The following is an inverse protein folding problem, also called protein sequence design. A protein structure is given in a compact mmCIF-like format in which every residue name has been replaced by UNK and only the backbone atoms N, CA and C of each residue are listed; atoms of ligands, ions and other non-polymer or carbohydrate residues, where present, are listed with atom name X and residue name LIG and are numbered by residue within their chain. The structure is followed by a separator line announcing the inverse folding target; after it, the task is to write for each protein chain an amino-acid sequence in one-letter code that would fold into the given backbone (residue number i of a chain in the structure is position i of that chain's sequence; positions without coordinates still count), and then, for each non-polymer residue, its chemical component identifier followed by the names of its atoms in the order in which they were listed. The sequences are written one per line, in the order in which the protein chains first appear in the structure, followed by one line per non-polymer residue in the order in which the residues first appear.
data_IF_361055347542
#
_entry.id   IF_361055347542
#
_cell.length_a   1.000
_cell.length_b   1.000
_cell.length_c   1.000
_cell.angle_alpha   90.00
_cell.angle_beta   90.00
_cell.angle_gamma   90.00
#
_symmetry.space_group_name_H-M   'P 1'
#
loop_
_entity.id
_entity.type
_entity.pdbx_description
1 polymer ?
#
# COMPACT_ATOMS: atom_id res chain seq x y z
N UNK A 1 -20.14 11.06 3.45
CA UNK A 1 -20.81 12.03 2.89
C UNK A 1 -20.55 13.11 1.79
N UNK A 2 -19.55 13.67 2.86
CA UNK A 2 -18.81 15.02 2.51
C UNK A 2 -17.99 15.12 1.13
N UNK A 3 -17.06 13.93 0.74
CA UNK A 3 -16.55 13.53 -0.27
C UNK A 3 -17.92 13.08 -1.57
N UNK A 4 -18.60 12.16 -1.27
CA UNK A 4 -19.41 12.05 -2.26
C UNK A 4 -20.32 13.41 -2.74
N UNK A 5 -20.88 14.39 -1.87
CA UNK A 5 -21.60 15.75 -1.72
C UNK A 5 -20.15 16.70 -2.88
N UNK A 6 -19.02 16.73 -2.50
CA UNK A 6 -18.03 17.41 -3.04
C UNK A 6 -18.04 16.98 -4.79
N UNK A 7 -17.78 15.57 -4.95
CA UNK A 7 -18.19 15.08 -6.26
C UNK A 7 -19.01 14.88 -7.22
N UNK A 8 -20.46 14.86 -6.71
CA UNK A 8 -21.47 14.42 -7.16
C UNK A 8 -21.11 15.25 -8.85
N UNK A 9 -20.81 16.49 -8.90
CA UNK A 9 -20.93 17.28 -10.29
C UNK A 9 -19.58 17.51 -10.94
N UNK A 10 -18.62 16.59 -10.68
CA UNK A 10 -17.53 16.25 -11.27
C UNK A 10 -17.23 15.09 -11.76
N UNK A 11 -16.01 15.11 -12.91
CA UNK A 11 -15.63 13.72 -12.82
C UNK A 11 -14.94 13.17 -12.33
N UNK A 12 -14.32 13.47 -11.09
CA UNK A 12 -13.31 12.99 -10.14
C UNK A 12 -13.84 11.22 -9.63
N UNK A 13 -13.22 10.53 -9.75
CA UNK A 13 -13.53 8.97 -9.14
C UNK A 13 -12.39 8.57 -8.08
N UNK A 14 -13.19 8.05 -7.35
CA UNK A 14 -12.38 7.43 -6.18
C UNK A 14 -11.16 6.30 -7.14
N UNK A 15 -10.16 6.43 -7.33
CA UNK A 15 -9.31 5.62 -7.24
C UNK A 15 -9.14 3.94 -6.52
N UNK A 16 -8.75 4.60 -5.57
CA UNK A 16 -8.57 3.67 -4.15
C UNK A 16 -8.97 4.06 -2.89
N UNK A 17 -9.18 2.94 -1.50
CA UNK A 17 -9.17 3.86 -0.37
C UNK A 17 -8.26 2.89 0.12
N UNK A 18 -8.10 3.10 1.73
CA UNK A 18 -7.40 2.62 2.61
C UNK A 18 -7.72 2.44 4.33
N UNK A 19 -7.02 2.05 4.75
CA UNK A 19 -7.05 2.23 6.43
C UNK A 19 -5.95 2.36 7.27
N UNK A 20 -5.86 3.23 8.03
CA UNK A 20 -5.17 3.65 8.97
C UNK A 20 -5.04 2.69 10.18
N UNK A 21 -4.20 1.79 9.59
CA UNK A 21 -3.44 0.82 10.15
C UNK A 21 -2.34 0.82 11.48
N UNK A 22 -1.39 2.05 11.77
CA UNK A 22 -0.44 2.11 12.06
C UNK A 22 0.04 3.86 12.44
N UNK A 23 -1.11 4.73 12.44
CA UNK A 23 -0.92 5.48 13.55
C UNK A 23 -1.32 6.00 14.92
N UNK A 24 -2.02 4.80 15.02
CA UNK A 24 -2.74 4.81 16.13
C UNK A 24 -1.25 4.28 17.02
N UNK A 25 -1.33 4.50 18.26
CA UNK A 25 0.09 4.33 19.47
C UNK A 25 -0.25 2.60 19.92
N UNK A 26 -1.44 1.78 19.81
CA UNK A 26 -1.89 0.60 19.94
C UNK A 26 -1.53 -0.57 18.60
N UNK A 27 -0.89 0.46 17.59
CA UNK A 27 -0.30 -0.63 16.73
C UNK A 27 1.19 -0.45 17.00
N UNK A 28 1.56 -0.34 17.96
CA UNK A 28 2.82 0.28 17.68
C UNK A 28 4.19 -1.40 17.60
N UNK A 29 3.37 -2.51 17.94
CA UNK A 29 4.18 -3.62 17.85
C UNK A 29 2.99 -4.39 17.06
N UNK A 30 2.36 -3.80 15.52
CA UNK A 30 1.80 -4.41 14.96
C UNK A 30 0.53 -4.51 15.25
N UNK A 31 -0.19 -3.94 13.95
CA UNK A 31 -1.94 -4.39 13.75
C UNK A 31 -2.43 -5.75 12.99
N UNK A 32 -2.29 -5.91 11.79
CA UNK A 32 -2.47 -6.88 11.76
C UNK A 32 -1.93 -8.13 11.95
N UNK A 33 -0.76 -7.83 12.07
CA UNK A 33 0.24 -9.34 12.55
C UNK A 33 0.59 -9.14 14.36
N UNK A 34 -0.40 -8.15 14.67
CA UNK A 34 -0.22 -8.53 16.42
C UNK A 34 -0.56 -9.63 16.85
N UNK A 35 0.20 -9.82 17.82
CA UNK A 35 -0.19 -11.29 19.14
C UNK A 35 -1.57 -10.95 19.99
N UNK A 36 -1.71 -9.61 19.70
CA UNK A 36 -2.84 -9.34 20.67
C UNK A 36 -4.17 -9.18 20.14
N UNK A 37 -5.11 -10.49 20.75
CA UNK A 37 -6.35 -10.36 19.90
C UNK A 37 -6.88 -9.17 19.77
N UNK A 38 -7.33 -8.14 21.08
CA UNK A 38 -7.50 -6.73 20.46
C UNK A 38 -7.35 -5.62 20.10
N UNK A 39 -6.10 -5.58 19.81
CA UNK A 39 -5.17 -4.98 18.55
C UNK A 39 -5.85 -5.67 17.48
N UNK A 40 -5.52 -6.77 17.02
CA UNK A 40 -6.12 -7.33 16.09
C UNK A 40 -7.68 -6.70 15.44
N UNK A 41 -8.05 -7.35 16.77
CA UNK A 41 -9.87 -7.05 16.40
C UNK A 41 -10.17 -5.95 15.99
N UNK A 42 -9.66 -4.45 16.37
CA UNK A 42 -9.27 -3.45 16.09
C UNK A 42 -8.97 -3.27 14.47
N UNK A 43 -7.70 -3.74 14.31
CA UNK A 43 -7.20 -3.13 13.20
C UNK A 43 -8.39 -4.19 12.00
N UNK A 44 -8.81 -4.97 12.48
CA UNK A 44 -10.38 -5.84 11.31
C UNK A 44 -11.49 -4.88 11.48
N UNK A 45 -11.37 -4.31 12.32
CA UNK A 45 -12.59 -3.04 12.80
C UNK A 45 -12.13 -1.82 11.83
N UNK A 46 -11.28 -1.57 11.93
CA UNK A 46 -10.70 -0.48 10.95
C UNK A 46 -10.38 -0.81 9.05
N UNK A 47 -10.27 -2.10 8.63
CA UNK A 47 -10.03 -2.79 7.98
C UNK A 47 -11.63 -2.37 6.44
N UNK A 48 -12.74 -3.51 7.91
CA UNK A 48 -13.91 -3.06 7.64
C UNK A 48 -14.73 -1.67 7.59
N UNK A 49 -14.28 -0.78 8.19
CA UNK A 49 -14.88 0.21 7.61
C UNK A 49 -14.68 1.02 6.69
N UNK A 50 -12.93 0.74 6.42
CA UNK A 50 -12.54 1.21 5.07
C UNK A 50 -13.04 0.74 3.65
N UNK A 51 -13.23 -0.54 4.03
CA UNK A 51 -14.13 -1.37 2.72
C UNK A 51 -15.39 -0.82 2.57
N UNK A 52 -16.32 -0.46 3.84
CA UNK A 52 -17.59 -0.12 3.73
C UNK A 52 -17.83 1.34 2.72
N UNK A 53 -16.36 2.10 3.50
CA UNK A 53 -16.41 3.42 2.58
C UNK A 53 -16.01 3.24 1.08
N UNK A 54 -14.75 2.22 0.67
CA UNK A 54 -14.62 1.45 -0.79
C UNK A 54 -15.87 1.12 -1.47
N UNK A 55 -16.85 0.22 -1.10
CA UNK A 55 -18.16 0.21 -2.19
C UNK A 55 -18.70 1.69 -1.77
N UNK A 56 -18.83 2.32 -1.08
CA UNK A 56 -19.77 3.25 -1.12
C UNK A 56 -19.95 5.09 -1.83
N UNK A 57 -17.80 4.85 -2.45
CA UNK A 57 -17.18 5.71 -2.85
C UNK A 57 -17.16 5.31 -4.24
N UNK A 58 -17.43 3.80 -4.52
CA UNK A 58 -17.21 3.48 -5.87
C UNK A 58 -15.79 3.11 -6.16
N UNK A 59 -15.10 2.94 -4.79
CA UNK A 59 -13.37 2.47 -5.25
C UNK A 59 -13.21 1.49 -6.34
N UNK A 60 -11.84 1.31 -6.81
CA UNK A 60 -11.59 0.52 -8.19
C UNK A 60 -10.43 -0.08 -7.23
N UNK A 61 -10.24 -0.14 -6.38
CA UNK A 61 -9.03 -0.74 -5.30
C UNK A 61 -9.19 -0.18 -3.54
N UNK A 62 -8.69 -1.18 -3.36
CA UNK A 62 -8.48 -1.48 -1.59
C UNK A 62 -6.88 -1.52 -1.39
N UNK A 63 -6.17 -0.56 -0.75
CA UNK A 63 -4.58 -0.65 -0.61
C UNK A 63 -4.50 -0.55 1.10
N UNK A 64 -3.27 -1.56 1.32
CA UNK A 64 -3.22 -2.35 2.37
C UNK A 64 -1.49 -1.78 2.28
N UNK A 65 -1.45 -0.86 3.43
CA UNK A 65 0.01 -0.49 3.42
C UNK A 65 0.47 -0.72 5.00
N UNK A 66 1.52 -1.51 5.08
CA UNK A 66 1.62 -2.49 6.30
C UNK A 66 2.59 -1.89 7.54
N UNK A 67 3.21 -0.63 7.62
CA UNK A 67 3.93 0.44 8.24
C UNK A 67 4.08 0.05 9.60
N UNK A 68 3.41 -1.00 10.28
CA UNK A 68 3.57 -1.48 11.42
C UNK A 68 3.98 -2.98 11.57
N UNK A 69 3.61 -3.73 10.56
CA UNK A 69 4.00 -4.91 10.22
C UNK A 69 5.02 -5.67 10.09
N UNK A 70 5.22 -5.46 11.07
CA UNK A 70 7.39 -6.06 10.85
C UNK A 70 7.73 -6.52 12.07
N UNK A 71 9.32 -6.51 12.44
CA UNK A 71 9.65 -6.26 13.85
C UNK A 71 11.14 -5.19 14.00
N UNK A 72 11.60 -5.53 15.52
CA UNK A 72 11.98 -4.43 15.40
C UNK A 72 13.56 -5.05 16.08
N UNK A 73 13.40 -7.15 16.38
CA UNK A 73 14.27 -7.70 16.52
C UNK A 73 13.55 -8.96 16.83
N UNK A 74 14.87 -9.83 16.05
CA UNK A 74 14.25 -11.59 16.14
C UNK A 74 14.01 -12.04 17.44
N UNK A 75 14.83 -11.53 18.43
CA UNK A 75 14.77 -12.13 19.66
C UNK A 75 13.07 -12.18 20.57
N UNK A 76 12.34 -11.54 20.39
CA UNK A 76 10.97 -11.67 20.69
C UNK A 76 10.04 -11.75 19.52
N UNK A 77 10.53 -12.38 18.27
CA UNK A 77 9.50 -12.51 17.21
C UNK A 77 8.69 -13.80 17.00
N UNK A 78 7.63 -14.10 16.95
CA UNK A 78 7.37 -15.26 16.31
C UNK A 78 6.89 -14.25 15.01
N UNK A 79 7.65 -14.55 14.12
CA UNK A 79 7.54 -14.60 12.80
C UNK A 79 6.24 -15.49 11.74
N UNK A 80 6.17 -16.55 12.21
CA UNK A 80 5.52 -17.50 11.64
C UNK A 80 3.98 -16.98 12.05
N UNK A 81 3.35 -16.75 13.16
CA UNK A 81 2.40 -16.04 13.92
C UNK A 81 1.70 -15.17 12.92
N UNK A 82 2.80 -13.77 13.37
CA UNK A 82 2.19 -13.09 12.97
C UNK A 82 2.16 -12.83 11.38
N UNK A 83 3.11 -13.26 10.68
CA UNK A 83 2.76 -13.93 9.39
C UNK A 83 1.08 -14.44 8.96
N UNK A 84 1.01 -15.33 9.48
CA UNK A 84 -0.38 -16.15 9.76
C UNK A 84 -1.44 -15.53 10.56
N UNK A 85 -1.48 -14.00 11.02
CA UNK A 85 -2.17 -13.15 11.21
C UNK A 85 -2.46 -11.99 10.45
N UNK A 86 -1.01 -11.82 9.99
CA UNK A 86 -1.88 -11.12 8.28
C UNK A 86 -2.61 -11.74 7.67
N UNK A 87 -2.34 -12.86 6.93
CA UNK A 87 -2.70 -13.44 6.20
C UNK A 87 -4.69 -13.77 6.52
N UNK A 88 -4.69 -14.17 7.55
CA UNK A 88 -6.13 -13.89 8.14
C UNK A 88 -6.86 -12.20 8.30
N UNK A 89 -5.84 -11.40 8.79
CA UNK A 89 -6.49 -10.58 8.19
C UNK A 89 -7.05 -10.31 6.85
N UNK A 90 -6.18 -10.29 6.22
CA UNK A 90 -6.20 -10.43 4.57
C UNK A 90 -7.42 -10.62 4.01
N UNK A 91 -7.40 -12.53 4.48
CA UNK A 91 -8.00 -13.31 3.84
C UNK A 91 -10.04 -12.87 4.43
N UNK A 92 -10.03 -12.24 5.96
CA UNK A 92 -11.12 -11.76 6.13
C UNK A 92 -11.63 -10.46 5.45
N UNK A 93 -10.64 -9.78 5.17
CA UNK A 93 -11.01 -8.66 4.14
C UNK A 93 -11.57 -8.98 3.25
N UNK A 94 -10.93 -9.59 2.02
CA UNK A 94 -11.41 -10.09 0.88
C UNK A 94 -12.82 -10.58 1.22
N UNK A 95 -13.03 -11.62 1.67
CA UNK A 95 -13.79 -12.38 1.89
C UNK A 95 -15.27 -11.28 2.43
N UNK A 96 -15.31 -10.76 3.47
CA UNK A 96 -16.37 -9.22 3.89
C UNK A 96 -16.49 -8.21 2.61
N UNK A 97 -15.36 -7.80 2.09
CA UNK A 97 -15.55 -7.13 1.23
C UNK A 97 -16.09 -7.29 -0.04
N UNK A 98 -15.94 -8.34 -0.69
CA UNK A 98 -16.61 -9.38 -1.42
C UNK A 98 -18.08 -9.72 -1.18
N UNK A 99 -18.88 -10.25 0.24
CA UNK A 99 -20.05 -10.32 0.76
C UNK A 99 -20.23 -8.63 0.63
N UNK A 100 -20.22 -7.92 0.70
CA UNK A 100 -20.68 -6.14 0.84
C UNK A 100 -20.40 -5.68 -0.71
N UNK A 101 -20.04 -6.34 -1.42
CA UNK A 101 -20.54 -6.18 -3.07
C UNK A 101 -18.97 -5.04 -3.60
N UNK A 102 -17.74 -5.22 -2.74
CA UNK A 102 -16.57 -4.79 -3.10
C UNK A 102 -16.10 -5.21 -4.46
N UNK A 103 -15.74 -4.62 -5.75
CA UNK A 103 -15.87 -5.72 -6.58
C UNK A 103 -14.21 -5.59 -7.52
N UNK A 104 -13.20 -4.09 -7.00
CA UNK A 104 -11.84 -3.94 -6.78
C UNK A 104 -11.21 -4.74 -6.86
N UNK A 105 -9.96 -4.10 -7.17
CA UNK A 105 -8.74 -5.43 -6.76
C UNK A 105 -8.18 -4.87 -5.12
N UNK A 106 -7.78 -5.66 -4.42
CA UNK A 106 -7.04 -5.68 -2.89
C UNK A 106 -5.38 -5.53 -3.50
N UNK A 107 -4.85 -4.35 -2.99
CA UNK A 107 -3.35 -4.00 -3.08
C UNK A 107 -2.39 -4.10 -1.79
N UNK A 108 -1.22 -4.79 -2.04
CA UNK A 108 -0.43 -4.50 -0.83
C UNK A 108 0.73 -3.65 -1.35
N UNK A 109 1.20 -2.34 -0.56
CA UNK A 109 2.18 -1.65 -0.91
C UNK A 109 3.59 -2.26 -0.36
N UNK A 110 4.21 -2.81 -0.63
CA UNK A 110 5.68 -2.96 0.08
C UNK A 110 6.36 -1.83 0.17
N UNK A 111 7.07 -2.30 1.83
CA UNK A 111 7.91 -1.06 1.96
C UNK A 111 9.01 -1.81 3.09
N UNK A 112 9.93 -1.57 3.06
CA UNK A 112 10.84 -2.67 3.30
C UNK A 112 11.64 -2.33 4.85
N UNK A 113 11.18 -0.65 5.58
CA UNK A 113 11.16 -0.18 6.60
C UNK A 113 10.49 1.07 7.15
N UNK A 114 10.31 1.64 7.82
CA UNK A 114 9.29 2.65 8.69
C UNK A 114 7.99 2.58 8.78
N UNK A 115 7.14 2.51 9.60
CA UNK A 115 8.15 2.70 11.13
C UNK A 115 9.05 1.43 11.67
N UNK A 116 8.52 0.73 11.48
CA UNK A 116 9.13 -0.98 11.93
C UNK A 116 10.27 -0.38 10.89
N UNK A 117 11.56 -1.81 11.70
CA UNK A 117 13.04 -1.76 11.07
C UNK A 117 13.00 -2.77 10.56
N UNK A 118 12.23 -3.50 10.05
CA UNK A 118 11.93 -4.58 9.15
C UNK A 118 10.39 -4.65 8.95
N UNK A 119 9.96 -4.62 7.96
CA UNK A 119 8.72 -5.00 7.51
C UNK A 119 8.46 -6.52 6.93
N UNK A 120 7.42 -6.99 6.69
CA UNK A 120 7.32 -8.28 6.42
C UNK A 120 6.96 -8.50 4.90
N UNK A 121 6.32 -7.04 4.39
CA UNK A 121 6.24 -6.96 3.08
C UNK A 121 7.55 -5.93 2.40
N UNK A 122 8.49 -6.26 2.65
CA UNK A 122 9.72 -5.88 2.26
C UNK A 122 9.98 -5.13 0.91
N UNK A 123 9.48 -6.14 -0.39
CA UNK A 123 9.48 -5.88 -1.44
C UNK A 123 9.10 -6.30 -2.47
N UNK A 124 8.16 -6.23 -3.52
CA UNK A 124 7.57 -6.74 -4.90
C UNK A 124 7.84 -8.43 -4.53
N UNK A 125 8.91 -8.85 -4.67
CA UNK A 125 9.42 -10.35 -4.53
C UNK A 125 8.85 -11.13 -3.07
N UNK A 126 8.94 -10.21 -2.15
CA UNK A 126 8.25 -10.89 -0.98
C UNK A 126 6.96 -10.88 -1.02
N UNK A 127 6.55 -9.72 -1.18
CA UNK A 127 4.98 -10.06 -0.92
C UNK A 127 4.37 -10.76 -1.95
N UNK A 128 4.71 -11.33 -2.84
CA UNK A 128 4.22 -11.78 -3.88
C UNK A 128 4.26 -13.47 -3.51
N UNK A 129 5.51 -13.75 -2.98
CA UNK A 129 5.76 -14.92 -2.04
C UNK A 129 4.73 -14.91 -0.94
N UNK A 130 4.35 -14.34 -0.02
CA UNK A 130 3.71 -14.29 1.01
C UNK A 130 2.32 -14.28 -0.02
N UNK A 131 1.87 -13.93 -0.84
CA UNK A 131 0.65 -13.82 -1.33
C UNK A 131 0.31 -15.64 -1.93
N UNK A 132 1.09 -15.79 -2.35
CA UNK A 132 1.43 -17.26 -2.58
C UNK A 132 1.31 -18.18 -1.75
N UNK A 133 2.04 -18.04 -0.68
CA UNK A 133 2.17 -18.82 0.23
C UNK A 133 0.69 -19.29 1.11
N UNK A 134 -0.15 -18.40 1.17
CA UNK A 134 -1.71 -18.20 1.92
C UNK A 134 -2.45 -18.50 0.73
N UNK A 135 -2.18 -18.16 -0.38
CA UNK A 135 -3.28 -18.59 -1.75
C UNK A 135 -4.07 -17.30 -1.77
N UNK A 136 -3.51 -16.16 -1.67
CA UNK A 136 -4.25 -14.83 -1.69
C UNK A 136 -3.68 -13.72 -3.49
N UNK A 137 -2.74 -14.85 -3.86
CA UNK A 137 -2.42 -13.90 -4.98
C UNK A 137 -3.30 -14.05 -6.61
N UNK A 138 -4.84 -14.68 -5.94
CA UNK A 138 -5.65 -14.41 -7.13
C UNK A 138 -6.35 -12.88 -7.33
N UNK A 139 -6.65 -12.61 -5.70
CA UNK A 139 -7.55 -11.22 -5.13
C UNK A 139 -6.11 -10.40 -5.13
N UNK A 140 -5.53 -10.41 -4.90
CA UNK A 140 -4.60 -9.20 -4.25
C UNK A 140 -3.70 -9.36 -5.41
N UNK A 141 -3.41 -8.13 -5.96
CA UNK A 141 -2.15 -7.19 -6.72
C UNK A 141 -1.35 -6.09 -5.25
N UNK A 142 -0.04 -5.35 -6.67
CA UNK A 142 0.94 -4.91 -5.98
C UNK A 142 0.63 -2.91 -5.80
N UNK A 143 0.45 -1.98 -5.21
CA UNK A 143 0.76 -0.97 -5.03
C UNK A 143 2.45 -0.84 -5.12
N UNK A 144 2.36 -0.15 -6.04
CA UNK A 144 4.30 0.04 -6.08
C UNK A 144 4.65 1.63 -6.15
N UNK A 145 5.42 1.90 -4.47
CA UNK A 145 5.61 3.21 -4.72
C UNK A 145 7.34 2.94 -5.11
N UNK A 146 7.68 3.93 -5.51
CA UNK A 146 9.30 4.78 -6.31
C UNK A 146 10.13 4.67 -4.96
N UNK A 147 9.92 5.34 -4.14
CA UNK A 147 10.63 5.46 -2.97
C UNK A 147 10.66 4.70 -2.03
N UNK A 148 9.53 3.92 -1.80
CA UNK A 148 9.83 2.59 -1.16
C UNK A 148 10.46 1.21 -2.09
N UNK A 149 10.64 1.26 -3.41
CA UNK A 149 11.82 0.62 -4.04
C UNK A 149 12.67 0.88 -3.77
N UNK A 150 13.07 2.54 -3.82
CA UNK A 150 14.62 2.66 -3.35
C UNK A 150 15.54 2.38 -1.81
N UNK A 151 14.56 2.20 -1.36
CA UNK A 151 14.90 2.11 0.30
C UNK A 151 15.02 0.89 0.56
N UNK A 152 14.39 -0.03 -0.60
CA UNK A 152 14.68 -1.66 -0.37
C UNK A 152 15.97 -2.31 -1.34
N UNK A 153 16.37 -1.11 -2.03
CA UNK A 153 17.59 -1.38 -2.78
C UNK A 153 17.67 -1.62 -4.13
N UNK A 154 16.45 -1.52 -4.44
CA UNK A 154 16.00 -1.12 -6.15
C UNK A 154 15.44 -0.42 -6.71
N UNK A 155 15.88 -0.51 -7.89
CA UNK A 155 15.14 0.88 -8.72
C UNK A 155 13.71 0.44 -9.30
N UNK A 156 13.08 1.09 -9.01
CA UNK A 156 11.69 1.76 -9.33
C UNK A 156 11.39 0.58 -10.58
N UNK A 157 11.63 0.92 -11.70
CA UNK A 157 11.14 0.05 -12.95
C UNK A 157 11.41 -1.65 -12.41
N UNK A 158 12.49 -1.78 -11.65
CA UNK A 158 12.63 -3.05 -11.25
C UNK A 158 11.28 -3.76 -10.26
N UNK A 159 10.92 -3.15 -9.61
CA UNK A 159 9.68 -3.18 -8.53
C UNK A 159 8.88 -3.71 -9.55
N UNK A 160 8.56 -2.92 -10.61
CA UNK A 160 7.38 -2.57 -11.45
C UNK A 160 7.67 -3.80 -12.42
N UNK A 161 8.69 -4.05 -12.77
CA UNK A 161 9.02 -5.67 -14.02
C UNK A 161 8.35 -6.46 -12.96
N UNK A 162 9.04 -7.03 -11.69
CA UNK A 162 9.13 -8.12 -10.91
C UNK A 162 7.18 -8.10 -10.83
N UNK A 163 6.69 -6.88 -10.54
CA UNK A 163 5.30 -7.34 -10.19
C UNK A 163 4.75 -7.81 -11.70
N UNK A 164 5.04 -6.98 -12.96
CA UNK A 164 4.05 -7.60 -14.02
C UNK A 164 4.30 -9.03 -14.63
N UNK A 165 5.67 -9.38 -14.42
CA UNK A 165 6.17 -10.45 -14.87
C UNK A 165 5.49 -11.46 -13.92
N UNK A 166 4.92 -11.33 -12.72
CA UNK A 166 4.27 -12.35 -12.06
C UNK A 166 3.30 -12.09 -12.39
N UNK A 167 2.43 -10.91 -12.97
CA UNK A 167 0.72 -10.87 -13.39
C UNK A 167 0.32 -9.95 -12.28
N UNK A 168 0.91 -9.15 -11.35
CA UNK A 168 1.09 -8.79 -9.99
C UNK A 168 0.87 -7.21 -9.84
N UNK A 169 0.87 -6.36 -11.21
CA UNK A 169 1.04 -5.22 -11.05
C UNK A 169 -0.22 -4.61 -11.17
N UNK A 170 -0.73 -4.00 -10.09
CA UNK A 170 -2.22 -3.34 -9.95
C UNK A 170 -2.13 -1.74 -9.97
N UNK A 171 -1.48 -0.75 -9.14
CA UNK A 171 -1.34 0.16 -9.05
C UNK A 171 -0.02 0.83 -8.85
N UNK A 172 0.35 2.37 -8.68
CA UNK A 172 1.40 2.87 -8.79
C UNK A 172 1.57 3.92 -8.01
N UNK A 173 2.39 3.88 -7.11
CA UNK A 173 2.57 5.27 -5.99
C UNK A 173 3.76 6.27 -6.92
N UNK A 174 3.89 7.42 -8.18
CA UNK A 174 4.80 7.83 -8.48
C UNK A 174 5.38 8.71 -7.59
N UNK A 175 6.42 8.67 -6.72
CA UNK A 175 7.09 10.05 -5.98
C UNK A 175 8.55 9.60 -6.57
N UNK A 176 9.63 9.86 -5.43
CA UNK A 176 10.84 10.00 -5.61
C UNK A 176 11.46 9.91 -4.42
N UNK A 177 12.84 9.25 -4.03
CA UNK A 177 13.54 9.46 -2.88
C UNK A 177 14.75 9.90 -2.96
N UNK A 178 15.36 10.44 -1.74
CA UNK A 178 16.79 10.78 -1.78
C UNK A 178 17.41 9.44 -1.53
N UNK A 179 18.13 8.42 -2.29
CA UNK A 179 18.83 7.25 -2.06
C UNK A 179 19.92 7.99 -0.87
N UNK A 180 20.90 9.17 -1.20
CA UNK A 180 21.81 9.33 0.16
C UNK A 180 21.04 9.81 1.46
N UNK A 181 20.19 10.08 1.91
CA UNK A 181 19.03 10.01 2.91
C UNK A 181 18.85 8.78 3.29
N UNK A 182 18.61 8.17 2.71
CA UNK A 182 18.52 6.64 3.05
C UNK A 182 16.62 6.37 3.81
N UNK A 183 15.41 7.54 3.80
CA UNK A 183 14.64 7.18 4.77
C UNK A 183 13.41 7.85 3.28
N UNK A 184 12.13 7.32 3.74
CA UNK A 184 10.84 7.87 2.66
C UNK A 184 10.69 9.50 2.96
N UNK A 185 11.21 10.15 1.47
CA UNK A 185 11.21 11.49 1.67
C UNK A 185 9.65 12.15 0.90
N UNK A 186 9.06 11.13 0.09
CA UNK A 186 7.58 11.18 -0.22
C UNK A 186 7.75 12.59 -1.52
N UNK A 187 9.24 12.75 -2.38
CA UNK A 187 9.30 13.97 -3.00
C UNK A 187 8.60 13.97 -3.88
N UNK A 188 7.99 14.55 -5.00
CA UNK A 188 7.44 15.03 -6.15
C UNK A 188 8.71 14.31 -7.45
N UNK A 189 8.23 13.48 -8.00
CA UNK A 189 9.25 12.74 -9.07
C UNK A 189 9.62 13.96 -10.20
N UNK A 190 11.14 14.19 -10.27
CA UNK A 190 11.51 15.51 -10.54
C UNK A 190 12.51 14.58 -11.89
N UNK A 191 13.06 13.40 -12.15
CA UNK A 191 13.83 12.76 -12.42
C UNK A 191 13.52 12.27 -13.80
N UNK A 192 13.35 12.94 -15.03
CA UNK A 192 12.82 12.28 -16.41
C UNK A 192 12.93 10.73 -17.08
N UNK A 193 14.22 10.29 -16.10
CA UNK A 193 15.02 9.46 -16.87
C UNK A 193 14.44 8.07 -15.78
N UNK A 194 14.04 7.98 -14.68
CA UNK A 194 13.61 7.14 -13.96
C UNK A 194 12.07 7.16 -14.24
N UNK A 195 11.18 8.44 -14.02
CA UNK A 195 10.12 8.29 -14.89
C UNK A 195 9.65 7.78 -16.30
N UNK A 196 10.54 7.86 -16.98
CA UNK A 196 10.90 7.30 -18.27
C UNK A 196 10.84 6.08 -18.50
N UNK A 197 11.57 5.33 -18.07
CA UNK A 197 11.46 3.71 -17.04
C UNK A 197 10.64 3.43 -16.97
N UNK A 198 10.00 3.92 -16.07
CA UNK A 198 8.68 3.61 -15.34
C UNK A 198 7.97 2.96 -15.72
N UNK A 199 7.19 4.58 -17.26
CA UNK A 199 6.46 4.03 -17.84
C UNK A 199 6.83 3.32 -18.90
N UNK A 200 8.05 2.75 -19.24
CA UNK A 200 7.93 1.77 -20.05
C UNK A 200 7.55 0.74 -19.38
N UNK A 201 8.19 0.22 -18.51
CA UNK A 201 7.35 -0.62 -17.54
C UNK A 201 6.17 -1.27 -17.87
N UNK A 202 5.94 0.09 -17.26
CA UNK A 202 3.64 0.30 -17.11
C UNK A 202 3.54 -0.63 -18.62
N UNK A 203 4.15 0.55 -19.48
CA UNK A 203 3.28 0.69 -21.29
C UNK A 203 3.58 -0.70 -21.51
N UNK A 204 4.87 -1.59 -21.70
CA UNK A 204 5.38 -2.95 -21.65
C UNK A 204 4.10 -3.77 -20.77
N UNK A 205 3.55 -3.74 -20.14
CA UNK A 205 3.03 -4.61 -19.07
C UNK A 205 1.46 -4.52 -19.44
N UNK A 206 0.95 -3.87 -20.12
CA UNK A 206 -0.24 -3.35 -20.67
C UNK A 206 -1.01 -2.34 -19.99
N UNK A 207 -0.55 -1.83 -19.13
CA UNK A 207 -0.72 -0.15 -18.24
C UNK A 207 -1.31 -0.96 -16.88
N UNK A 208 -2.05 -0.16 -15.79
CA UNK A 208 -2.47 -0.51 -14.88
C UNK A 208 -3.92 -0.56 -14.46
N UNK A 209 -4.23 -1.67 -13.97
CA UNK A 209 -5.42 -1.83 -13.53
C UNK A 209 -5.99 -1.09 -12.56
N UNK A 210 -5.13 -0.92 -11.36
CA UNK A 210 -5.86 0.90 -10.27
C UNK A 210 -5.20 1.83 -10.80
N UNK A 211 -4.36 2.06 -11.40
CA UNK A 211 -3.95 3.39 -11.94
C UNK A 211 -2.76 4.20 -11.25
N UNK A 212 -2.55 5.40 -11.65
CA UNK A 212 -1.45 5.96 -11.11
C UNK A 212 -1.41 7.08 -10.29
N UNK A 213 -1.12 7.61 -9.27
CA UNK A 213 -1.66 7.80 -8.28
C UNK A 213 0.17 8.43 -7.91
N UNK A 214 0.32 10.06 -7.37
CA UNK A 214 0.99 10.95 -6.73
C UNK A 214 1.28 10.62 -5.09
N UNK A 215 1.47 9.94 -4.35
CA UNK A 215 2.23 9.98 -3.36
C UNK A 215 3.28 10.82 -3.10
N UNK A 216 3.71 12.15 -2.99
CA UNK A 216 3.94 12.91 -2.71
C UNK A 216 3.77 14.11 -2.21
N UNK A 217 4.97 14.37 -1.48
CA UNK A 217 4.83 15.99 -0.94
C UNK A 217 5.47 16.72 -2.28
N UNK A 218 4.72 17.78 -2.56
CA UNK A 218 5.45 18.58 -3.74
C UNK A 218 6.10 20.04 -3.14
N UNK A 219 5.57 20.21 -2.18
CA UNK A 219 6.38 21.71 -1.47
C UNK A 219 6.22 21.68 0.39
N UNK A 220 6.86 22.27 0.55
CA UNK A 220 6.51 22.55 2.68
C UNK A 220 5.29 22.39 2.86
N UNK A 221 4.84 21.89 3.98
CA UNK A 221 3.49 22.18 4.87
C UNK A 221 3.07 23.32 4.53
N UNK A 222 1.61 23.89 4.67
CA UNK A 222 1.02 25.36 4.90
C UNK A 222 0.18 25.46 4.92
N UNK A 223 -0.60 27.00 5.82
CA UNK A 223 -1.80 26.73 6.88
C UNK A 223 -2.52 27.90 5.63
N UNK A 224 -2.08 28.22 4.44
CA UNK A 224 -2.47 29.42 3.67
C UNK A 224 -2.26 29.06 2.16
N UNK A 225 -3.30 29.34 1.51
CA UNK A 225 -3.22 29.42 -0.40
C UNK A 225 -1.70 29.88 -0.48
N UNK A 226 -1.33 31.31 -0.12
CA UNK A 226 -0.41 31.74 -0.57
C UNK A 226 0.87 31.02 -0.36
N UNK A 227 1.59 30.77 1.12
CA UNK A 227 2.08 29.43 1.26
C UNK A 227 2.08 28.53 0.24
N UNK A 228 1.16 27.82 -0.36
CA UNK A 228 1.21 26.72 -1.38
C UNK A 228 1.59 26.95 -2.51
N UNK A 229 1.80 28.12 -2.72
CA UNK A 229 2.67 28.72 -4.21
C UNK A 229 4.05 29.28 -4.01
#
# INVERSE_FOLDING_TARGET
DYILEKTKDTDIKCLWTTCNMFSNPRFMNGAGSSNSADVFCFAAAQAKKGLENAVKLGAKGFVFWGGREGYETLLNTDMKLEEENIATLFTMCRDYGRSIGFKGDFYIEPKPKEPMKHQYDFDAATAIGFLRKYGLDKDFKLNIEANHATLAGHTFQHELRVSAINGMLGSVDANQGDTLLGWDTDQFPTNIYDTTFAMYEILKAGGLSGGLNFDSKNRRPSNTAEDMF
#
